data_IF_640698538359
#
_entry.id   IF_640698538359
#
_cell.length_a   1.000
_cell.length_b   1.000
_cell.length_c   1.000
_cell.angle_alpha   90.00
_cell.angle_beta   90.00
_cell.angle_gamma   90.00
#
_symmetry.space_group_name_H-M   'P 1'
#
loop_
_entity.id
_entity.type
_entity.pdbx_description
1 polymer ?
#
# COMPACT_ATOMS: atom_id res chain seq x y z
N UNK A 1 -4.30 45.72 -3.23
CA UNK A 1 -2.88 44.46 -3.38
C UNK A 1 -2.45 44.33 -2.24
N UNK A 2 -2.66 42.95 -1.19
CA UNK A 2 -2.31 42.97 0.34
C UNK A 2 -1.45 42.31 -0.04
N UNK A 3 0.54 43.03 0.34
CA UNK A 3 1.67 41.96 0.49
C UNK A 3 1.40 40.93 1.37
N UNK A 4 1.78 39.74 1.04
CA UNK A 4 1.93 38.59 1.35
C UNK A 4 3.24 38.77 2.14
N UNK A 5 3.23 39.19 3.10
CA UNK A 5 4.43 39.35 4.37
C UNK A 5 5.06 37.52 4.15
N UNK A 6 6.25 37.62 3.37
CA UNK A 6 6.92 36.43 3.26
C UNK A 6 7.58 35.53 4.20
N UNK A 7 7.59 36.27 5.32
CA UNK A 7 8.24 35.86 6.65
C UNK A 7 8.22 34.53 7.56
N UNK A 8 6.86 33.57 7.04
CA UNK A 8 7.10 31.69 7.36
C UNK A 8 6.38 31.16 6.28
N UNK A 9 6.60 30.03 6.58
CA UNK A 9 5.88 29.31 5.89
C UNK A 9 4.52 28.29 6.07
N UNK A 10 3.52 28.68 5.27
CA UNK A 10 2.09 28.43 5.45
C UNK A 10 2.17 26.40 5.78
N UNK A 11 2.33 26.51 7.00
CA UNK A 11 2.00 24.94 7.12
C UNK A 11 0.78 24.45 7.24
N UNK A 12 -0.18 25.01 7.77
CA UNK A 12 -1.71 25.01 7.79
C UNK A 12 -1.80 24.51 6.59
N UNK A 13 -1.86 25.70 5.85
CA UNK A 13 -2.58 25.57 4.25
C UNK A 13 -1.96 24.45 3.55
N UNK A 14 -0.67 24.28 3.57
CA UNK A 14 0.33 23.10 2.76
C UNK A 14 -0.15 21.29 3.16
N UNK A 15 -0.35 21.41 4.95
CA UNK A 15 -1.96 20.36 5.51
C UNK A 15 -2.46 20.15 4.71
N UNK A 16 -3.33 20.94 4.39
CA UNK A 16 -4.45 21.04 3.78
C UNK A 16 -4.43 20.96 2.26
N UNK A 17 -3.75 21.30 1.41
CA UNK A 17 -3.75 21.06 0.06
C UNK A 17 -3.16 19.59 -0.02
N UNK A 18 -1.49 18.87 0.55
CA UNK A 18 -1.90 17.48 0.93
C UNK A 18 -2.93 16.89 0.65
N UNK A 19 -3.80 16.98 1.84
CA UNK A 19 -4.92 16.24 2.48
C UNK A 19 -6.00 16.15 1.66
N UNK A 20 -6.34 17.48 0.81
CA UNK A 20 -7.00 17.15 -0.50
C UNK A 20 -6.31 16.23 -1.69
N UNK A 21 -5.26 16.23 -1.83
CA UNK A 21 -4.66 15.53 -2.66
C UNK A 21 -4.85 14.05 -2.25
N UNK A 22 -4.18 13.34 -1.31
CA UNK A 22 -4.42 12.20 -1.04
C UNK A 22 -6.40 12.07 -0.89
N UNK A 23 -6.58 12.70 -0.63
CA UNK A 23 -8.67 12.11 -0.82
C UNK A 23 -8.87 12.83 -2.38
N UNK A 24 -8.55 13.01 -3.05
CA UNK A 24 -9.01 13.30 -4.16
C UNK A 24 -8.75 12.62 -5.43
N UNK A 25 -7.61 11.98 -5.05
CA UNK A 25 -6.24 11.21 -5.86
C UNK A 25 -6.69 9.14 -5.38
N UNK A 26 -7.46 9.40 -3.98
CA UNK A 26 -7.61 8.20 -3.05
C UNK A 26 -6.20 6.86 -3.19
N UNK A 27 -5.31 8.06 -2.26
CA UNK A 27 -3.97 6.97 -2.58
C UNK A 27 -4.26 6.43 -1.24
N UNK A 28 -3.83 5.20 -1.52
CA UNK A 28 -3.80 4.06 -0.57
C UNK A 28 -2.75 3.32 0.16
N UNK A 29 -1.50 4.19 -0.74
CA UNK A 29 -0.38 2.69 -0.27
C UNK A 29 0.58 4.22 -0.59
N UNK A 30 1.81 2.70 0.44
CA UNK A 30 3.25 3.39 0.25
C UNK A 30 4.04 2.66 -0.27
N UNK A 31 5.73 2.59 -1.19
CA UNK A 31 5.92 4.24 -1.48
C UNK A 31 4.96 4.94 -2.74
N UNK A 32 4.70 6.07 -2.80
CA UNK A 32 3.94 6.58 -3.67
C UNK A 32 4.30 7.10 -5.02
N UNK A 33 3.56 6.46 -5.86
CA UNK A 33 4.15 6.88 -7.45
C UNK A 33 3.89 8.06 -7.86
N UNK A 34 4.55 9.10 -7.79
CA UNK A 34 4.32 10.42 -7.71
C UNK A 34 3.92 10.98 -9.00
N UNK A 35 4.63 9.89 -10.19
CA UNK A 35 4.45 9.91 -11.58
C UNK A 35 3.22 9.41 -11.72
N UNK A 36 2.09 8.98 -11.42
CA UNK A 36 0.82 8.49 -11.58
C UNK A 36 0.31 10.08 -11.08
N UNK A 37 0.90 10.45 -9.87
CA UNK A 37 -0.16 11.56 -9.58
C UNK A 37 -0.04 12.94 -10.89
N UNK A 38 1.15 13.30 -11.25
CA UNK A 38 1.10 14.27 -11.87
C UNK A 38 -0.02 13.89 -13.62
N UNK A 39 -0.12 12.74 -13.62
CA UNK A 39 -0.82 12.20 -14.85
C UNK A 39 -2.47 12.33 -14.71
N UNK A 40 -2.75 12.99 -13.13
CA UNK A 40 -4.30 13.28 -12.87
C UNK A 40 -4.15 14.65 -13.28
N UNK A 41 -2.47 15.23 -13.33
CA UNK A 41 -2.65 17.14 -13.25
C UNK A 41 -3.27 17.34 -14.38
N UNK A 42 -4.49 17.61 -14.99
CA UNK A 42 -4.07 18.05 -16.57
C UNK A 42 -3.09 18.83 -17.63
N UNK A 43 -3.00 19.92 -16.58
CA UNK A 43 -1.64 20.99 -17.40
C UNK A 43 -0.54 20.97 -16.80
N UNK A 44 -0.06 19.23 -16.72
CA UNK A 44 1.33 19.05 -16.41
C UNK A 44 1.89 17.87 -17.19
N UNK A 45 2.81 17.94 -17.43
CA UNK A 45 4.24 16.94 -18.22
C UNK A 45 5.57 16.49 -17.74
N UNK A 46 5.49 15.14 -17.21
CA UNK A 46 6.72 14.96 -16.66
C UNK A 46 7.47 14.45 -17.83
N UNK A 47 8.98 14.71 -17.85
CA UNK A 47 10.05 14.18 -18.64
C UNK A 47 10.79 13.77 -18.13
N UNK A 48 11.53 12.76 -18.01
CA UNK A 48 12.89 12.34 -17.67
C UNK A 48 14.27 12.93 -18.89
N UNK A 49 15.02 12.99 -17.91
CA UNK A 49 16.49 13.72 -18.98
C UNK A 49 16.94 12.79 -19.65
N UNK A 50 17.06 11.60 -19.44
CA UNK A 50 17.05 10.27 -20.46
C UNK A 50 15.94 10.50 -22.24
N UNK A 51 14.62 11.12 -21.68
CA UNK A 51 13.96 11.15 -22.51
C UNK A 51 14.40 12.44 -23.14
N UNK A 52 14.48 13.82 -22.53
CA UNK A 52 15.11 15.19 -22.91
C UNK A 52 15.81 14.76 -24.40
N UNK A 53 17.26 14.12 -23.39
CA UNK A 53 18.10 13.43 -24.55
C UNK A 53 18.00 13.10 -25.80
N UNK A 54 17.59 12.06 -25.89
CA UNK A 54 17.03 10.94 -26.67
C UNK A 54 16.74 12.48 -28.13
N UNK A 55 15.28 13.09 -27.32
CA UNK A 55 14.24 13.84 -28.44
C UNK A 55 15.23 14.90 -28.74
N UNK A 56 15.99 15.27 -28.45
CA UNK A 56 16.73 16.17 -29.01
C UNK A 56 18.39 16.34 -29.39
N UNK A 57 18.98 15.25 -29.36
CA UNK A 57 20.03 14.99 -29.11
C UNK A 57 21.04 15.64 -28.54
N UNK A 58 20.68 15.63 -27.00
CA UNK A 58 21.75 16.54 -26.65
C UNK A 58 22.69 15.46 -25.83
N UNK A 59 23.63 15.88 -24.77
CA UNK A 59 24.77 15.19 -23.91
C UNK A 59 23.98 15.16 -22.46
N UNK A 60 24.85 14.55 -21.88
CA UNK A 60 23.96 14.78 -19.51
C UNK A 60 24.70 16.43 -19.72
N UNK A 61 25.85 16.42 -20.16
CA UNK A 61 26.28 17.69 -19.90
C UNK A 61 25.51 18.79 -20.38
N UNK A 62 25.09 19.07 -21.58
CA UNK A 62 23.91 19.92 -22.01
C UNK A 62 22.85 20.23 -21.78
N UNK A 63 22.63 18.91 -20.91
CA UNK A 63 21.16 18.69 -20.42
C UNK A 63 21.16 19.48 -19.12
N UNK A 64 21.90 19.58 -18.21
CA UNK A 64 22.52 20.25 -16.91
C UNK A 64 22.48 21.41 -17.08
N UNK A 65 23.13 22.04 -18.34
CA UNK A 65 23.42 23.30 -18.42
C UNK A 65 22.53 24.45 -18.66
N UNK A 66 21.30 23.33 -19.90
CA UNK A 66 20.21 23.75 -20.18
C UNK A 66 18.93 23.99 -19.15
N UNK A 67 19.14 23.03 -18.03
CA UNK A 67 18.10 22.83 -17.54
C UNK A 67 18.48 23.56 -16.20
N UNK A 68 19.85 23.91 -15.62
CA UNK A 68 20.62 24.02 -14.54
C UNK A 68 20.30 23.42 -13.25
N UNK A 69 20.26 22.32 -13.02
CA UNK A 69 20.03 21.67 -12.33
C UNK A 69 20.66 20.03 -12.42
N UNK A 70 21.11 19.45 -10.96
CA UNK A 70 21.44 17.80 -12.00
C UNK A 70 20.15 16.80 -11.17
N UNK A 71 18.90 17.76 -10.26
CA UNK A 71 18.36 16.83 -9.82
C UNK A 71 16.61 17.16 -10.12
N UNK A 72 16.12 17.69 -11.07
CA UNK A 72 14.77 18.12 -11.74
C UNK A 72 14.78 19.45 -11.53
N UNK A 73 13.89 20.00 -12.33
CA UNK A 73 13.18 21.38 -12.23
C UNK A 73 11.60 21.30 -12.68
N UNK A 74 10.96 22.64 -12.35
CA UNK A 74 10.01 22.85 -13.04
C UNK A 74 10.13 23.90 -14.12
N UNK A 75 9.61 23.67 -15.34
CA UNK A 75 9.28 25.30 -16.03
C UNK A 75 8.16 25.26 -16.82
N UNK A 76 7.28 26.50 -16.02
CA UNK A 76 5.67 26.93 -16.47
C UNK A 76 6.24 27.78 -17.53
N UNK A 77 4.90 27.45 -19.02
CA UNK A 77 4.93 28.28 -20.17
C UNK A 77 3.33 28.93 -19.68
N UNK A 78 3.39 30.58 -19.52
CA UNK A 78 2.53 31.20 -19.47
C UNK A 78 1.47 31.64 -20.60
N UNK A 79 2.03 31.10 -21.78
CA UNK A 79 1.67 31.49 -22.77
C UNK A 79 0.42 29.89 -22.99
N UNK A 80 0.61 28.93 -22.91
CA UNK A 80 -0.04 27.94 -22.84
C UNK A 80 -0.62 27.35 -21.96
N UNK A 81 -0.30 27.75 -20.60
CA UNK A 81 -1.31 27.53 -19.20
C UNK A 81 -0.43 26.11 -19.04
N UNK A 82 1.36 25.58 -18.96
CA UNK A 82 1.34 23.86 -19.33
C UNK A 82 3.16 24.23 -18.25
N UNK A 83 2.57 23.39 -17.14
CA UNK A 83 3.99 22.84 -16.65
C UNK A 83 4.55 21.57 -17.50
N UNK A 84 6.30 21.84 -17.63
CA UNK A 84 6.84 21.03 -17.94
C UNK A 84 7.98 20.55 -16.53
N UNK A 85 7.69 19.31 -16.00
CA UNK A 85 8.83 18.95 -14.70
C UNK A 85 9.66 17.39 -15.71
N UNK A 86 10.69 18.37 -15.17
CA UNK A 86 11.95 17.33 -15.60
C UNK A 86 12.41 16.61 -14.44
N UNK A 87 13.18 15.41 -14.39
CA UNK A 87 13.83 14.88 -13.41
C UNK A 87 14.81 13.73 -14.15
N UNK A 88 16.15 13.48 -12.95
CA UNK A 88 16.77 13.09 -13.48
C UNK A 88 16.70 11.37 -13.57
N UNK A 89 16.65 10.65 -14.47
CA UNK A 89 16.65 9.67 -14.47
C UNK A 89 17.65 8.42 -14.93
N UNK A 90 18.62 9.51 -15.17
CA UNK A 90 20.02 9.13 -15.64
C UNK A 90 20.76 7.28 -14.94
N UNK A 91 21.50 6.41 -15.83
CA UNK A 91 22.00 5.54 -15.44
C UNK A 91 23.20 5.13 -15.54
N UNK A 92 24.18 4.39 -14.52
CA UNK A 92 25.59 4.17 -14.93
C UNK A 92 25.42 2.76 -15.17
N UNK A 93 25.41 1.81 -16.08
CA UNK A 93 24.85 0.37 -16.36
C UNK A 93 23.38 0.72 -15.38
N UNK A 94 23.42 -0.52 -14.12
CA UNK A 94 22.22 -0.99 -14.08
C UNK A 94 21.56 0.04 -12.74
N UNK A 95 22.66 0.85 -12.22
CA UNK A 95 22.43 1.78 -11.05
C UNK A 95 22.06 3.27 -11.59
N UNK A 96 21.15 4.14 -10.55
CA UNK A 96 20.89 5.49 -11.02
C UNK A 96 21.71 5.88 -10.00
N UNK A 97 22.17 7.10 -10.97
CA UNK A 97 22.65 8.29 -10.84
C UNK A 97 21.91 8.95 -9.19
N UNK A 98 20.87 9.58 -9.80
CA UNK A 98 19.98 9.65 -8.60
C UNK A 98 18.59 8.58 -8.01
N UNK A 99 19.15 7.50 -6.90
CA UNK A 99 18.32 6.72 -6.96
C UNK A 99 16.79 6.89 -6.71
N UNK A 100 16.19 5.56 -6.76
CA UNK A 100 14.58 6.28 -6.69
C UNK A 100 13.88 6.85 -5.69
N UNK A 101 13.99 7.01 -4.98
CA UNK A 101 13.70 7.53 -3.46
C UNK A 101 14.11 8.93 -4.07
N UNK A 102 15.48 9.35 -4.55
CA UNK A 102 16.00 10.91 -4.80
C UNK A 102 14.48 11.22 -5.42
N UNK A 103 14.44 10.22 -6.62
CA UNK A 103 13.63 11.09 -7.88
C UNK A 103 12.68 11.42 -7.27
N UNK A 104 11.57 10.44 -6.61
CA UNK A 104 10.62 10.38 -6.14
C UNK A 104 10.66 11.85 -5.13
N UNK A 105 11.17 12.23 -4.27
CA UNK A 105 11.80 13.28 -3.30
C UNK A 105 11.27 14.82 -4.36
N UNK A 106 12.22 14.47 -5.54
CA UNK A 106 12.70 15.55 -6.20
C UNK A 106 10.98 15.54 -7.48
N UNK A 107 10.48 14.96 -7.94
CA UNK A 107 9.30 14.61 -8.12
C UNK A 107 8.06 15.41 -7.36
N UNK A 108 7.81 15.03 -6.52
CA UNK A 108 6.89 15.66 -5.03
C UNK A 108 7.67 16.94 -4.57
N UNK A 109 8.42 17.42 -4.85
CA UNK A 109 9.05 18.90 -4.52
C UNK A 109 8.63 19.48 -5.49
N UNK A 110 8.76 19.35 -6.92
CA UNK A 110 8.17 19.80 -8.07
C UNK A 110 6.85 20.03 -8.32
N UNK A 111 5.80 18.85 -7.49
CA UNK A 111 4.59 19.05 -7.57
C UNK A 111 4.22 19.84 -6.22
N UNK A 112 5.03 19.95 -5.51
CA UNK A 112 4.79 21.16 -4.32
C UNK A 112 4.94 22.55 -4.97
N UNK A 113 5.87 23.03 -5.54
CA UNK A 113 5.91 24.03 -6.54
C UNK A 113 4.26 24.61 -7.45
N UNK A 114 4.17 23.30 -7.93
CA UNK A 114 2.73 23.46 -9.34
C UNK A 114 1.81 23.68 -8.24
N UNK A 115 1.51 22.50 -7.18
CA UNK A 115 0.35 22.82 -6.10
C UNK A 115 -0.35 24.20 -5.10
N UNK A 116 1.37 24.32 -4.61
CA UNK A 116 1.46 25.43 -3.96
C UNK A 116 1.42 26.78 -4.95
N UNK A 117 1.02 26.73 -6.01
CA UNK A 117 1.03 27.94 -6.96
C UNK A 117 2.14 28.89 -7.28
N UNK A 118 3.59 28.49 -6.90
CA UNK A 118 4.60 29.15 -6.40
C UNK A 118 5.34 30.03 -7.94
N UNK A 119 4.93 29.76 -9.24
CA UNK A 119 5.31 30.13 -10.13
C UNK A 119 3.95 31.30 -10.57
N UNK A 120 2.79 31.25 -10.45
CA UNK A 120 2.13 31.94 -10.69
C UNK A 120 2.23 33.46 -9.86
N UNK A 121 1.91 32.72 -8.51
CA UNK A 121 2.50 34.28 -7.35
C UNK A 121 3.38 35.05 -7.52
N UNK A 122 4.70 34.51 -8.24
CA UNK A 122 5.44 35.42 -8.45
C UNK A 122 5.59 35.73 -9.95
N UNK A 123 5.44 35.30 -10.45
CA UNK A 123 5.28 35.38 -12.61
C UNK A 123 6.60 35.17 -12.79
N UNK A 124 7.05 33.62 -12.54
CA UNK A 124 7.88 33.32 -12.96
C UNK A 124 8.13 32.30 -13.69
N UNK A 125 9.05 31.67 -14.69
CA UNK A 125 8.80 30.66 -15.69
C UNK A 125 9.31 29.29 -15.00
N UNK A 126 10.55 29.58 -14.07
CA UNK A 126 11.53 28.91 -13.31
C UNK A 126 11.68 29.48 -11.81
N UNK A 127 11.58 28.47 -10.90
CA UNK A 127 12.16 29.35 -9.98
C UNK A 127 13.61 28.40 -9.71
N UNK A 128 14.03 30.08 -9.67
CA UNK A 128 15.57 29.54 -9.34
C UNK A 128 15.80 30.90 -8.29
N UNK A 129 16.96 30.74 -7.79
CA UNK A 129 17.91 31.59 -7.18
C UNK A 129 18.21 32.87 -7.41
N UNK A 130 18.48 32.87 -8.73
CA UNK A 130 18.84 34.08 -9.93
C UNK A 130 18.27 35.13 -10.45
N UNK A 131 16.93 34.39 -10.11
CA UNK A 131 15.40 35.34 -10.82
C UNK A 131 14.47 35.54 -9.36
N UNK A 132 14.65 35.53 -8.42
CA UNK A 132 13.95 35.95 -7.58
C UNK A 132 15.03 36.45 -6.11
N UNK A 133 14.31 37.44 -4.84
CA UNK A 133 14.92 37.59 -4.05
C UNK A 133 15.38 36.62 -3.12
N UNK A 134 16.63 36.70 -2.07
CA UNK A 134 16.90 35.18 -1.45
C UNK A 134 15.69 34.97 -0.56
N UNK A 135 15.20 35.95 -0.11
CA UNK A 135 14.04 35.67 0.84
C UNK A 135 12.89 34.94 0.16
N UNK A 136 12.17 35.53 -0.93
CA UNK A 136 11.40 34.23 -1.78
C UNK A 136 11.83 33.36 -2.43
N UNK A 137 12.70 33.40 -2.87
CA UNK A 137 13.62 31.67 -2.71
C UNK A 137 13.62 30.70 -1.42
N UNK A 138 13.71 30.99 -0.50
CA UNK A 138 14.33 30.29 0.57
C UNK A 138 12.60 30.34 0.83
N UNK A 139 11.65 30.96 1.12
CA UNK A 139 10.52 30.78 1.40
C UNK A 139 10.08 29.57 0.52
N UNK A 140 9.51 29.60 -1.00
CA UNK A 140 9.14 28.83 -1.77
C UNK A 140 9.68 27.64 -1.48
N UNK A 141 11.32 27.39 -1.28
CA UNK A 141 11.81 26.09 -1.06
C UNK A 141 11.58 25.22 -0.13
N UNK A 142 11.26 26.02 0.98
CA UNK A 142 10.87 25.29 2.46
C UNK A 142 9.16 24.76 2.46
N UNK A 143 8.53 25.58 1.69
CA UNK A 143 7.52 25.21 1.53
C UNK A 143 7.27 23.81 0.63
N UNK A 144 7.87 23.81 -0.41
CA UNK A 144 7.81 22.62 -1.37
C UNK A 144 8.65 21.48 -0.53
N UNK A 145 9.49 21.63 0.20
CA UNK A 145 10.27 20.72 0.99
C UNK A 145 9.24 19.92 2.34
N UNK A 146 8.56 21.07 2.42
CA UNK A 146 7.61 20.63 3.49
C UNK A 146 6.47 20.19 2.92
N UNK A 147 5.69 20.62 1.55
CA UNK A 147 5.14 19.78 1.11
C UNK A 147 5.45 18.33 0.55
N UNK A 148 6.30 18.13 -0.02
CA UNK A 148 7.14 16.67 -0.56
C UNK A 148 7.32 16.01 0.94
N UNK A 149 7.69 16.45 2.09
CA UNK A 149 7.75 15.98 3.22
C UNK A 149 6.33 15.20 3.60
N UNK A 150 5.70 15.77 3.73
CA UNK A 150 4.27 15.46 4.29
C UNK A 150 3.59 14.51 3.10
N UNK A 151 3.71 14.74 2.02
CA UNK A 151 3.00 14.14 0.94
C UNK A 151 3.69 12.61 0.51
N UNK A 152 4.96 12.36 1.04
CA UNK A 152 5.64 11.29 1.07
C UNK A 152 5.56 10.41 2.14
N UNK A 153 4.95 10.91 3.48
CA UNK A 153 5.45 10.40 4.36
C UNK A 153 4.22 11.29 5.59
N UNK A 154 2.85 10.72 5.16
CA UNK A 154 1.68 11.63 5.93
C UNK A 154 1.73 11.32 7.78
N UNK A 155 1.35 12.01 8.45
CA UNK A 155 1.85 12.09 9.61
C UNK A 155 0.88 11.08 10.55
N UNK A 156 -0.22 10.64 10.33
CA UNK A 156 -1.49 9.83 11.03
C UNK A 156 -1.21 8.56 10.01
N UNK A 157 -0.51 8.52 8.76
CA UNK A 157 -0.17 6.67 8.46
C UNK A 157 0.99 6.52 9.57
N UNK A 158 1.82 7.43 9.09
CA UNK A 158 2.77 6.94 10.11
C UNK A 158 2.41 6.81 11.69
N UNK A 159 1.68 7.43 12.38
CA UNK A 159 1.19 6.74 13.63
C UNK A 159 0.36 5.71 13.71
N UNK A 160 -0.14 5.17 12.56
CA UNK A 160 -0.88 3.69 12.40
C UNK A 160 -0.10 2.95 12.39
N UNK A 161 1.08 3.04 11.72
CA UNK A 161 2.14 2.02 11.26
C UNK A 161 3.15 2.31 12.31
N UNK A 162 3.12 2.81 13.54
CA UNK A 162 4.22 2.58 15.03
C UNK A 162 5.42 2.76 14.79
N UNK A 163 5.65 3.60 13.46
CA UNK A 163 7.19 4.21 13.58
C UNK A 163 7.50 3.88 14.49
N UNK A 164 8.83 3.60 14.84
CA UNK A 164 9.94 4.06 15.88
C UNK A 164 11.41 4.46 15.27
N UNK A 165 11.73 4.66 14.32
CA UNK A 165 12.59 5.48 14.04
C UNK A 165 12.76 5.85 12.42
N UNK A 166 13.63 6.31 11.81
CA UNK A 166 13.97 6.72 10.66
C UNK A 166 13.85 5.85 9.71
N UNK A 167 15.14 5.29 9.96
CA UNK A 167 14.96 3.65 8.89
C UNK A 167 13.57 3.11 8.73
N UNK A 168 12.81 3.21 9.64
CA UNK A 168 11.35 2.59 9.02
C UNK A 168 10.60 3.58 8.29
N UNK A 169 10.51 4.82 8.47
CA UNK A 169 10.30 5.74 7.31
C UNK A 169 11.02 5.30 6.15
N UNK A 170 12.35 5.36 6.04
CA UNK A 170 12.87 5.09 5.11
C UNK A 170 12.20 4.00 3.89
N UNK A 171 12.07 3.04 4.54
CA UNK A 171 11.84 1.72 3.98
C UNK A 171 10.35 1.39 3.77
N UNK A 172 9.73 2.16 4.49
CA UNK A 172 7.92 2.00 4.44
C UNK A 172 7.65 3.27 3.09
N UNK A 173 8.09 4.61 3.35
CA UNK A 173 7.53 5.50 2.58
C UNK A 173 8.44 5.87 1.46
N UNK A 174 10.05 5.10 1.11
CA UNK A 174 10.69 4.85 -0.01
C UNK A 174 11.49 5.81 -0.57
N UNK A 175 11.77 6.54 0.53
CA UNK A 175 12.50 7.91 0.62
C UNK A 175 13.76 7.77 1.03
N UNK A 176 14.70 8.26 1.25
CA UNK A 176 16.29 8.72 1.36
C UNK A 176 16.52 8.69 3.01
N UNK A 177 17.29 8.15 3.76
CA UNK A 177 17.44 7.72 4.84
C UNK A 177 17.68 9.66 5.46
N UNK A 178 18.58 10.38 4.86
CA UNK A 178 18.33 11.80 4.89
C UNK A 178 16.86 12.26 5.23
N UNK A 179 16.46 12.33 4.07
CA UNK A 179 14.84 13.03 4.34
C UNK A 179 14.04 12.21 5.29
N UNK A 180 14.24 11.01 5.50
CA UNK A 180 13.61 10.05 6.46
C UNK A 180 13.95 10.71 7.99
N UNK A 181 15.40 11.31 7.99
CA UNK A 181 15.68 11.73 9.38
C UNK A 181 15.02 12.99 9.88
N UNK A 182 15.10 13.55 8.97
CA UNK A 182 13.84 15.31 9.26
C UNK A 182 13.06 14.78 9.42
N UNK A 183 12.21 13.81 8.48
CA UNK A 183 10.63 13.60 8.83
C UNK A 183 10.68 13.34 9.75
N UNK A 184 11.27 11.94 10.80
CA UNK A 184 10.73 11.85 11.62
C UNK A 184 10.99 12.35 12.84
N UNK A 185 11.94 13.44 13.09
CA UNK A 185 12.11 15.06 13.80
C UNK A 185 10.53 15.52 13.85
N UNK A 186 10.07 15.85 12.90
CA UNK A 186 8.48 16.34 12.58
C UNK A 186 7.58 15.64 13.30
N UNK A 187 7.47 14.52 12.72
CA UNK A 187 6.74 13.33 13.21
C UNK A 187 6.67 13.36 14.77
N UNK A 188 7.62 13.04 15.03
CA UNK A 188 7.74 13.11 16.49
C UNK A 188 7.07 14.48 17.35
N UNK A 189 7.65 15.75 16.76
CA UNK A 189 6.87 16.75 16.99
C UNK A 189 5.19 16.77 17.02
N UNK A 190 5.15 16.43 15.60
CA UNK A 190 3.26 16.37 15.70
C UNK A 190 2.89 15.01 16.72
N UNK A 191 3.53 13.92 16.36
CA UNK A 191 3.23 13.01 17.45
C UNK A 191 2.45 13.22 19.29
N UNK A 192 3.48 14.37 19.82
CA UNK A 192 3.29 14.91 21.28
C UNK A 192 1.86 15.49 21.12
N UNK A 193 1.91 16.51 20.49
CA UNK A 193 0.95 17.75 20.12
C UNK A 193 -0.33 16.79 19.30
N UNK A 194 -0.20 15.97 18.98
CA UNK A 194 -1.03 15.14 17.46
C UNK A 194 -2.92 15.57 17.31
N UNK A 195 -3.00 16.36 16.69
CA UNK A 195 -4.76 16.23 16.39
C UNK A 195 -4.98 15.44 15.08
N UNK A 196 -5.63 14.79 14.72
CA UNK A 196 -6.46 14.32 14.18
C UNK A 196 -7.81 14.87 13.32
N UNK A 197 -8.42 15.07 12.35
CA UNK A 197 -8.68 15.56 11.86
C UNK A 197 -9.81 14.81 10.91
N UNK A 198 -11.10 15.59 10.48
CA UNK A 198 -11.98 14.48 9.62
C UNK A 198 -11.01 14.11 7.73
N UNK A 199 -10.34 14.79 8.04
CA UNK A 199 -9.57 14.49 6.40
C UNK A 199 -8.21 13.14 6.91
N UNK A 200 -8.29 13.42 7.98
CA UNK A 200 -7.26 12.40 8.66
C UNK A 200 -7.70 11.09 8.73
N UNK A 201 -8.91 11.25 8.96
CA UNK A 201 -9.82 9.49 9.20
C UNK A 201 -10.25 9.34 7.61
N UNK A 202 -10.46 10.38 6.66
CA UNK A 202 -10.88 9.49 5.49
C UNK A 202 -9.53 9.14 5.12
N UNK A 203 -8.26 9.66 5.35
CA UNK A 203 -6.69 9.37 4.59
C UNK A 203 -7.09 8.27 5.54
N UNK A 204 -6.92 7.29 6.36
CA UNK A 204 -6.92 6.38 7.10
C UNK A 204 -7.70 5.10 6.52
N UNK A 205 -9.14 5.20 6.04
CA UNK A 205 -9.91 4.74 5.51
C UNK A 205 -9.38 3.88 4.18
N UNK A 206 -8.80 5.20 2.63
CA UNK A 206 -8.44 4.59 1.84
C UNK A 206 -6.68 3.60 2.36
N UNK A 207 -6.30 4.04 3.35
CA UNK A 207 -4.75 3.07 3.38
C UNK A 207 -5.40 2.07 4.37
N UNK A 208 -6.62 1.43 4.60
CA UNK A 208 -6.99 0.66 5.83
C UNK A 208 -6.52 -1.05 5.14
N UNK A 209 -6.58 -1.13 3.59
CA UNK A 209 -5.01 -2.42 3.15
C UNK A 209 -3.82 -2.73 3.50
N UNK A 210 -3.48 -1.40 2.93
CA UNK A 210 -1.96 -1.09 3.37
C UNK A 210 -1.79 -0.90 4.70
N UNK A 211 -2.80 -0.67 6.07
CA UNK A 211 -2.30 -1.16 7.30
C UNK A 211 -2.67 -2.26 7.76
N UNK A 212 -3.33 -3.23 7.31
CA UNK A 212 -3.96 -4.16 7.88
C UNK A 212 -3.96 -5.80 6.81
N UNK A 213 -3.80 -5.37 5.65
CA UNK A 213 -3.72 -6.60 4.73
C UNK A 213 -1.95 -7.44 5.39
N UNK A 214 -2.56 -8.80 5.24
CA UNK A 214 -1.30 -9.88 5.52
C UNK A 214 -1.40 -10.50 4.12
N UNK A 215 -0.47 -11.12 4.20
CA UNK A 215 0.01 -12.45 3.22
C UNK A 215 0.60 -13.22 3.48
N UNK A 216 0.27 -14.51 2.92
CA UNK A 216 1.05 -15.91 3.69
C UNK A 216 2.15 -16.43 2.42
N UNK A 217 2.98 -15.80 2.52
CA UNK A 217 3.88 -16.20 1.70
C UNK A 217 4.31 -17.89 1.06
N UNK A 218 3.48 -18.37 2.06
CA UNK A 218 3.35 -20.48 1.56
C UNK A 218 2.70 -20.13 0.62
N UNK A 219 1.50 -19.88 1.10
CA UNK A 219 0.10 -20.61 0.33
C UNK A 219 -0.60 -19.28 -0.88
N UNK A 220 0.01 -18.04 -0.52
CA UNK A 220 -0.56 -16.92 -1.50
C UNK A 220 -1.74 -16.43 -0.12
N UNK A 221 -2.47 -16.77 0.86
CA UNK A 221 -3.50 -16.31 1.51
C UNK A 221 -3.42 -15.02 1.99
N UNK A 222 -4.02 -14.40 1.76
CA UNK A 222 -4.51 -13.16 2.15
C UNK A 222 -5.83 -12.19 3.38
N UNK A 223 -5.18 -11.48 4.19
CA UNK A 223 -6.14 -11.47 5.31
C UNK A 223 -6.14 -9.80 5.69
N UNK A 224 -7.14 -9.39 6.48
CA UNK A 224 -7.30 -7.87 6.84
C UNK A 224 -7.14 -8.42 8.38
N UNK A 225 -7.33 -9.84 8.62
CA UNK A 225 -7.85 -9.73 10.32
C UNK A 225 -6.25 -9.36 11.26
N UNK A 226 -6.32 -8.04 11.80
CA UNK A 226 -4.80 -7.75 12.79
C UNK A 226 -4.48 -8.72 13.76
N UNK A 227 -5.65 -9.42 14.21
CA UNK A 227 -5.75 -10.62 14.86
C UNK A 227 -4.64 -11.89 14.75
N UNK A 228 -4.77 -12.58 12.77
CA UNK A 228 -4.28 -13.75 12.87
C UNK A 228 -2.71 -13.10 12.75
N UNK A 229 -1.89 -14.28 13.52
CA UNK A 229 -0.62 -14.35 13.31
C UNK A 229 -0.03 -15.36 12.42
N UNK A 230 -0.88 -16.34 12.02
CA UNK A 230 -0.84 -17.64 11.65
C UNK A 230 -1.57 -17.42 10.50
N UNK A 231 -0.90 -18.42 9.25
CA UNK A 231 -2.32 -18.51 8.03
C UNK A 231 -2.72 -19.42 8.67
N UNK A 232 -4.26 -18.99 8.21
CA UNK A 232 -5.39 -20.17 8.38
C UNK A 232 -5.01 -21.41 7.18
N UNK A 233 -4.88 -21.34 6.52
CA UNK A 233 -4.88 -22.08 5.47
C UNK A 233 -3.74 -23.25 5.29
N UNK A 234 -2.22 -22.86 5.84
CA UNK A 234 -0.64 -23.53 5.44
C UNK A 234 -0.23 -23.49 7.45
N UNK A 235 -0.56 -22.78 8.23
CA UNK A 235 -0.28 -22.39 9.23
C UNK A 235 1.43 -21.75 9.18
N UNK A 236 1.95 -21.33 8.30
CA UNK A 236 3.03 -20.28 8.11
C UNK A 236 2.62 -18.60 8.93
N UNK A 237 3.46 -18.45 9.49
CA UNK A 237 3.91 -16.89 9.68
C UNK A 237 3.11 -15.86 8.66
N UNK A 238 2.24 -15.11 8.91
CA UNK A 238 1.74 -14.10 7.82
C UNK A 238 2.60 -12.75 7.97
N UNK A 239 2.79 -12.56 6.96
CA UNK A 239 3.70 -11.07 6.23
C UNK A 239 2.88 -10.07 6.21
N UNK A 240 3.88 -8.59 5.83
CA UNK A 240 2.76 -7.43 5.67
C UNK A 240 3.46 -7.38 4.07
N UNK A 241 2.68 -8.39 3.19
CA UNK A 241 2.84 -7.75 1.92
C UNK A 241 1.23 -7.94 1.02
N UNK A 242 1.40 -7.85 -0.06
CA UNK A 242 -0.04 -7.79 -0.95
C UNK A 242 0.36 -9.35 -1.57
N UNK A 243 -0.76 -9.99 -1.29
CA UNK A 243 -1.13 -11.46 -2.51
C UNK A 243 -2.55 -10.82 -2.76
N UNK A 244 -2.85 -12.22 -3.61
CA UNK A 244 -4.58 -11.92 -4.16
C UNK A 244 -5.38 -13.20 -4.36
N UNK A 245 -4.42 -14.69 -2.88
CA UNK A 245 -5.16 -15.24 -3.13
C UNK A 245 -6.17 -15.56 -2.18
N UNK A 246 -7.59 -16.11 -2.52
CA UNK A 246 -8.93 -16.36 -1.70
C UNK A 246 -8.41 -17.99 -1.70
N UNK A 247 -9.04 -18.47 -0.26
CA UNK A 247 -9.51 -20.33 -0.34
C UNK A 247 -11.04 -20.05 -0.01
N UNK A 248 -11.59 -20.29 -1.10
CA UNK A 248 -13.53 -20.63 -0.56
C UNK A 248 -13.91 -21.90 -0.60
N UNK A 249 -12.72 -23.17 -0.28
CA UNK A 249 -13.36 -24.13 -0.04
C UNK A 249 -14.03 -24.85 1.03
N UNK A 250 -14.13 -23.73 1.69
CA UNK A 250 -14.52 -24.06 4.07
C UNK A 250 -16.21 -24.14 3.52
N UNK A 251 -16.49 -24.39 4.81
CA UNK A 251 -18.55 -24.85 4.94
C UNK A 251 -18.28 -23.25 5.67
N UNK A 252 -20.20 -23.19 5.34
CA UNK A 252 -20.28 -21.54 6.19
C UNK A 252 -20.72 -22.40 7.44
N UNK A 253 -20.42 -21.25 8.48
CA UNK A 253 -21.32 -21.43 9.60
C UNK A 253 -21.85 -20.63 10.19
N UNK A 254 -22.53 -21.29 11.24
CA UNK A 254 -23.53 -20.31 11.43
C UNK A 254 -23.18 -19.75 12.85
N UNK A 255 -23.95 -19.04 13.56
CA UNK A 255 -23.52 -17.48 14.14
C UNK A 255 -22.71 -18.40 15.60
N UNK A 256 -22.93 -19.63 16.09
CA UNK A 256 -22.04 -20.74 17.21
C UNK A 256 -21.14 -21.31 16.47
N UNK A 257 -20.80 -20.91 15.15
CA UNK A 257 -19.46 -21.49 14.56
C UNK A 257 -19.85 -22.85 14.20
N UNK A 258 -20.89 -23.49 14.10
CA UNK A 258 -21.42 -25.11 13.52
C UNK A 258 -21.69 -24.77 12.12
N UNK A 259 -21.20 -25.48 11.58
CA UNK A 259 -21.19 -26.12 9.87
C UNK A 259 -22.86 -26.08 9.78
N UNK A 260 -23.57 -24.99 8.89
CA UNK A 260 -24.83 -24.96 8.53
C UNK A 260 -25.29 -26.03 7.59
N UNK A 261 -24.75 -27.06 7.03
CA UNK A 261 -24.53 -28.59 6.35
C UNK A 261 -23.59 -29.32 6.89
N UNK A 262 -23.85 -30.29 7.05
CA UNK A 262 -22.78 -31.48 7.77
C UNK A 262 -22.04 -31.70 6.40
N UNK A 263 -20.45 -31.27 6.95
CA UNK A 263 -20.08 -31.90 5.77
C UNK A 263 -18.99 -32.97 5.76
N UNK A 264 -19.69 -34.42 5.87
CA UNK A 264 -19.59 -35.73 5.71
C UNK A 264 -20.40 -36.31 4.81
N UNK A 265 -21.74 -35.91 5.50
CA UNK A 265 -23.39 -36.46 5.18
C UNK A 265 -24.03 -35.55 4.47
N UNK A 266 -23.97 -34.36 4.25
CA UNK A 266 -24.94 -33.21 4.04
C UNK A 266 -26.03 -32.97 4.54
N UNK A 267 -26.17 -33.07 5.63
CA UNK A 267 -27.42 -33.22 6.78
C UNK A 267 -27.54 -31.44 6.94
N UNK A 268 -28.76 -31.07 6.28
CA UNK A 268 -28.81 -29.64 6.58
C UNK A 268 -29.68 -29.08 7.87
N UNK A 269 -30.45 -29.92 8.44
CA UNK A 269 -31.06 -29.98 9.22
C UNK A 269 -29.96 -30.08 10.95
N UNK A 270 -29.55 -29.31 11.11
CA UNK A 270 -28.92 -28.89 12.53
C UNK A 270 -29.72 -28.25 13.65
N UNK A 271 -29.79 -29.16 14.69
CA UNK A 271 -30.72 -28.26 15.94
C UNK A 271 -30.24 -27.08 16.31
N UNK A 272 -31.15 -26.51 16.71
CA UNK A 272 -31.04 -25.04 17.54
C UNK A 272 -30.79 -24.79 18.67
N UNK A 273 -30.13 -25.93 19.45
CA UNK A 273 -29.67 -26.09 20.57
C UNK A 273 -28.14 -25.51 20.15
N UNK A 274 -27.72 -24.65 20.79
CA UNK A 274 -26.05 -24.04 20.20
C UNK A 274 -25.24 -25.35 21.18
N UNK A 275 -25.38 -25.95 22.17
CA UNK A 275 -24.66 -26.87 22.34
C UNK A 275 -24.48 -28.27 22.10
N UNK A 276 -25.50 -28.39 20.74
CA UNK A 276 -25.87 -29.23 19.86
C UNK A 276 -24.97 -29.35 18.79
N UNK A 277 -23.46 -29.63 18.99
CA UNK A 277 -22.01 -29.40 17.47
C UNK A 277 -21.80 -30.98 17.38
N UNK A 278 -22.35 -31.76 16.92
CA UNK A 278 -22.17 -33.29 16.47
C UNK A 278 -23.76 -32.83 15.89
N UNK A 279 -23.42 -33.54 14.28
CA UNK A 279 -24.35 -34.05 12.99
C UNK A 279 -25.11 -35.36 13.95
N UNK A 280 -26.52 -35.14 13.69
CA UNK A 280 -27.88 -36.01 14.66
C UNK A 280 -27.58 -37.20 13.32
N UNK A 281 -27.18 -37.20 12.28
CA UNK A 281 -27.24 -38.02 11.41
C UNK A 281 -26.16 -39.20 11.50
N UNK A 282 -25.07 -38.40 11.35
CA UNK A 282 -23.62 -39.46 11.83
C UNK A 282 -22.28 -38.92 12.47
N UNK A 283 -23.16 -38.11 13.37
CA UNK A 283 -21.81 -37.75 14.30
C UNK A 283 -20.65 -37.45 14.15
N UNK A 284 -21.00 -36.82 12.96
CA UNK A 284 -19.34 -35.47 12.74
C UNK A 284 -19.78 -34.06 13.28
N UNK A 285 -18.17 -34.16 14.35
CA UNK A 285 -18.23 -32.68 14.79
C UNK A 285 -18.34 -31.46 14.02
N UNK A 286 -19.57 -30.31 14.28
CA UNK A 286 -19.77 -29.80 12.99
C UNK A 286 -18.98 -28.61 13.71
N UNK A 287 -18.25 -28.04 14.43
CA UNK A 287 -17.67 -27.00 15.13
C UNK A 287 -15.72 -26.85 14.59
N UNK A 288 -15.93 -26.09 13.67
CA UNK A 288 -14.28 -25.81 13.14
C UNK A 288 -13.53 -24.99 14.31
N UNK A 289 -12.75 -25.62 15.34
CA UNK A 289 -12.10 -25.36 16.44
C UNK A 289 -10.38 -25.46 16.53
N UNK A 290 -9.71 -24.35 17.14
CA UNK A 290 -8.15 -24.87 17.11
C UNK A 290 -8.06 -26.64 18.09
N UNK A 291 -7.47 -27.26 17.53
CA UNK A 291 -7.05 -28.77 18.62
C UNK A 291 -6.42 -28.46 19.69
N UNK A 292 -5.53 -27.45 19.58
CA UNK A 292 -4.72 -27.03 21.15
C UNK A 292 -6.08 -26.16 21.96
N UNK A 293 -6.24 -27.10 22.59
CA UNK A 293 -7.44 -26.83 23.63
C UNK A 293 -7.27 -27.35 25.36
N UNK A 294 -5.51 -27.58 25.53
CA UNK A 294 -4.85 -28.03 26.94
C UNK A 294 -3.83 -26.88 27.20
N UNK A 295 -3.85 -26.70 27.90
CA UNK A 295 -2.50 -25.98 28.85
C UNK A 295 -1.02 -27.19 28.38
N UNK A 296 -0.10 -26.83 27.85
CA UNK A 296 1.35 -27.17 28.02
C UNK A 296 2.01 -26.89 29.56
N UNK A 297 2.25 -27.87 30.19
CA UNK A 297 2.83 -27.07 31.22
C UNK A 297 4.19 -27.73 30.88
N UNK A 298 5.43 -27.38 32.25
CA UNK A 298 6.38 -27.78 32.35
C UNK A 298 6.23 -28.47 33.56
N UNK A 299 6.79 -29.85 33.19
CA UNK A 299 6.66 -30.96 34.43
C UNK A 299 7.50 -30.91 35.47
N UNK A 300 8.51 -29.89 35.89
CA UNK A 300 9.41 -30.24 36.70
C UNK A 300 8.70 -28.87 37.26
N UNK A 301 8.26 -27.65 37.02
CA UNK A 301 8.16 -25.93 37.76
C UNK A 301 6.17 -25.98 37.87
N UNK A 302 5.80 -26.79 37.28
CA UNK A 302 3.81 -26.76 37.12
C UNK A 302 3.84 -25.87 36.47
N UNK A 303 4.79 -24.46 35.51
CA UNK A 303 4.13 -23.24 34.98
C UNK A 303 3.71 -23.95 34.00
N UNK A 304 2.67 -23.15 33.24
CA UNK A 304 2.17 -22.79 32.12
C UNK A 304 3.65 -22.35 30.67
N UNK A 305 3.86 -23.51 30.08
CA UNK A 305 4.75 -22.74 29.08
C UNK A 305 3.59 -22.58 27.68
N UNK A 306 2.97 -22.80 27.63
CA UNK A 306 1.75 -22.50 26.43
C UNK A 306 0.30 -22.56 26.84
N UNK A 307 -0.49 -21.26 27.12
CA UNK A 307 -1.85 -21.56 27.52
C UNK A 307 -2.59 -21.96 26.18
N UNK A 308 -3.89 -22.74 26.58
CA UNK A 308 -4.71 -23.47 25.68
C UNK A 308 -5.70 -22.39 25.02
N UNK A 309 -5.97 -22.60 23.88
CA UNK A 309 -6.14 -21.87 22.95
C UNK A 309 -7.76 -22.30 22.83
N UNK A 310 -8.09 -23.70 22.31
CA UNK A 310 -9.45 -23.96 21.75
C UNK A 310 -10.05 -22.70 21.05
N UNK A 311 -9.63 -21.47 20.22
CA UNK A 311 -10.76 -20.95 19.67
C UNK A 311 -11.18 -21.84 18.61
N UNK A 312 -12.51 -21.36 18.35
CA UNK A 312 -13.46 -21.57 17.31
C UNK A 312 -12.92 -20.60 16.48
N UNK A 313 -12.81 -21.21 14.42
CA UNK A 313 -11.74 -20.63 13.65
C UNK A 313 -12.89 -20.65 12.23
N UNK A 314 -12.68 -19.80 11.05
CA UNK A 314 -13.12 -20.19 10.28
C UNK A 314 -13.40 -21.59 9.38
N UNK A 315 -14.76 -21.57 8.66
CA UNK A 315 -14.80 -23.31 8.15
C UNK A 315 -13.88 -23.39 6.96
N UNK A 316 -12.97 -22.31 6.39
CA UNK A 316 -12.04 -23.38 5.70
C UNK A 316 -10.66 -22.66 6.50
N UNK A 317 -10.66 -22.77 7.57
CA UNK A 317 -9.17 -22.79 8.01
C UNK A 317 -9.04 -23.85 8.44
N UNK A 318 -7.24 -24.53 8.23
CA UNK A 318 -6.79 -25.53 8.37
C UNK A 318 -5.87 -25.64 9.44
N UNK A 319 -5.06 -24.13 10.12
CA UNK A 319 -4.31 -23.81 10.75
C UNK A 319 -5.42 -22.68 11.97
N UNK A 320 -5.30 -22.87 13.42
CA UNK A 320 -5.81 -22.02 13.90
C UNK A 320 -4.64 -20.65 13.48
N UNK A 321 -5.19 -19.44 12.99
CA UNK A 321 -4.64 -18.13 13.04
C UNK A 321 -4.05 -17.19 14.13
N UNK A 322 -4.20 -17.90 15.44
CA UNK A 322 -3.98 -17.33 16.41
C UNK A 322 -2.57 -17.73 17.31
N UNK A 323 -2.83 -19.44 16.95
CA UNK A 323 -1.34 -19.99 17.78
C UNK A 323 -0.97 -20.87 16.61
N UNK A 324 -1.23 -21.18 15.77
CA UNK A 324 -0.45 -22.17 14.66
C UNK A 324 -0.92 -23.38 14.62
N UNK A 325 -1.53 -24.07 15.55
CA UNK A 325 -1.80 -25.61 15.72
C UNK A 325 -2.60 -25.97 14.49
N UNK A 326 -2.82 -27.28 14.47
CA UNK A 326 -4.04 -27.92 13.55
C UNK A 326 -5.53 -27.74 14.07
N UNK A 327 -6.38 -27.56 13.32
CA UNK A 327 -8.33 -26.99 13.00
C UNK A 327 -8.56 -28.60 13.69
N UNK A 328 -9.89 -28.93 13.84
CA UNK A 328 -10.64 -29.95 14.11
C UNK A 328 -10.87 -30.19 12.73
N UNK A 329 -11.58 -29.44 11.90
CA UNK A 329 -11.45 -30.11 10.63
C UNK A 329 -10.67 -30.33 9.41
N UNK A 330 -9.55 -29.65 9.91
CA UNK A 330 -8.26 -30.83 8.78
C UNK A 330 -7.70 -31.80 9.43
N UNK A 331 -7.82 -31.69 10.86
CA UNK A 331 -7.08 -33.23 11.63
C UNK A 331 -7.82 -34.30 11.64
N UNK A 332 -9.50 -34.12 10.81
CA UNK A 332 -10.58 -35.02 11.31
C UNK A 332 -11.05 -35.54 9.05
N UNK A 333 -9.91 -34.60 8.44
CA UNK A 333 -9.98 -34.87 7.71
C UNK A 333 -11.25 -34.43 6.38
N UNK A 334 -11.96 -33.61 6.93
CA UNK A 334 -13.24 -32.21 6.35
C UNK A 334 -12.55 -31.50 5.38
N UNK A 335 -11.19 -31.41 5.64
CA UNK A 335 -10.33 -30.03 5.22
C UNK A 335 -9.44 -30.46 4.28
N UNK A 336 -9.29 -31.01 3.13
CA UNK A 336 -8.23 -31.45 2.79
C UNK A 336 -6.88 -30.44 2.23
N UNK A 337 -5.66 -30.60 2.47
CA UNK A 337 -4.43 -30.06 1.79
C UNK A 337 -4.64 -28.85 1.12
N UNK A 338 -4.16 -27.75 1.46
CA UNK A 338 -4.47 -26.28 1.17
C UNK A 338 -3.62 -26.83 -0.58
N UNK A 339 -2.61 -27.04 -0.87
CA UNK A 339 -2.10 -27.81 -2.38
C UNK A 339 -3.06 -28.40 -3.07
N UNK A 340 -4.26 -29.24 -2.83
CA UNK A 340 -4.95 -29.47 -3.54
C UNK A 340 -6.33 -28.33 -3.85
N UNK A 341 -7.20 -27.98 -2.31
CA UNK A 341 -8.02 -26.81 -2.86
C UNK A 341 -7.30 -25.49 -4.01
N UNK A 342 -6.18 -25.09 -4.02
CA UNK A 342 -5.31 -24.34 -4.67
C UNK A 342 -5.76 -25.02 -6.13
N UNK A 343 -5.09 -26.43 -6.08
CA UNK A 343 -5.08 -26.74 -7.87
C UNK A 343 -6.89 -26.47 -8.52
N UNK A 344 -7.66 -26.64 -7.72
CA UNK A 344 -8.73 -26.76 -8.04
C UNK A 344 -9.53 -24.62 -8.27
N UNK A 345 -8.81 -24.43 -7.19
CA UNK A 345 -9.61 -22.88 -7.31
C UNK A 345 -8.71 -22.21 -8.66
N UNK A 346 -7.56 -22.45 -8.85
CA UNK A 346 -7.07 -22.29 -10.66
C UNK A 346 -7.49 -22.76 -11.45
N UNK A 347 -8.00 -23.74 -11.49
CA UNK A 347 -8.67 -24.80 -12.27
C UNK A 347 -9.89 -23.82 -13.17
N UNK A 348 -10.74 -23.78 -11.76
CA UNK A 348 -12.05 -22.86 -12.24
C UNK A 348 -11.83 -21.51 -12.43
N UNK A 349 -11.10 -21.22 -12.12
CA UNK A 349 -10.43 -19.40 -12.45
C UNK A 349 -9.96 -19.72 -13.92
N UNK A 350 -9.72 -20.47 -14.15
CA UNK A 350 -9.07 -20.97 -15.93
C UNK A 350 -10.24 -21.19 -16.66
N UNK A 351 -11.20 -21.77 -16.32
CA UNK A 351 -12.65 -22.24 -17.03
C UNK A 351 -13.17 -21.45 -17.12
N UNK A 352 -13.46 -20.09 -16.12
CA UNK A 352 -14.18 -18.98 -16.26
C UNK A 352 -13.50 -17.92 -16.88
N UNK A 353 -12.35 -17.85 -17.31
CA UNK A 353 -11.27 -16.94 -18.12
C UNK A 353 -11.15 -17.80 -19.91
N UNK A 354 -12.12 -18.88 -19.88
CA UNK A 354 -12.14 -19.16 -21.29
C UNK A 354 -13.58 -18.94 -21.54
N UNK A 355 -14.88 -19.12 -20.54
CA UNK A 355 -15.99 -19.09 -20.98
C UNK A 355 -16.48 -17.24 -20.98
N UNK A 356 -15.36 -16.48 -20.70
CA UNK A 356 -15.28 -14.41 -21.27
C UNK A 356 -14.84 -14.42 -22.56
N UNK A 357 -14.13 -15.48 -22.78
CA UNK A 357 -13.84 -15.37 -24.63
C UNK A 357 -14.76 -15.12 -25.56
N UNK A 358 -15.01 -14.02 -26.34
CA UNK A 358 -16.15 -14.12 -27.22
C UNK A 358 -15.67 -15.17 -28.18
N UNK A 359 -16.91 -15.73 -28.51
CA UNK A 359 -17.01 -16.64 -29.54
C UNK A 359 -16.51 -16.34 -31.06
N UNK A 360 -16.20 -15.11 -31.50
CA UNK A 360 -15.45 -15.06 -32.87
C UNK A 360 -14.64 -15.23 -32.52
N UNK A 361 -13.36 -16.34 -32.70
CA UNK A 361 -12.31 -16.47 -33.84
C UNK A 361 -12.81 -16.40 -35.45
N UNK A 362 -12.82 -15.32 -36.09
CA UNK A 362 -12.31 -15.42 -37.13
C UNK A 362 -10.93 -14.93 -37.52
N UNK A 363 -10.61 -16.51 -38.65
CA UNK A 363 -9.34 -16.73 -38.67
C UNK A 363 -8.68 -15.24 -39.20
N UNK A 364 -8.06 -14.17 -38.60
CA UNK A 364 -7.06 -13.44 -39.17
C UNK A 364 -6.12 -13.65 -40.24
N UNK A 365 -6.63 -13.33 -41.72
CA UNK A 365 -6.03 -13.46 -43.10
C UNK A 365 -4.79 -12.97 -42.37
N UNK A 366 -3.80 -13.52 -42.98
CA UNK A 366 -2.27 -13.17 -42.80
C UNK A 366 -2.04 -11.28 -43.61
N UNK A 367 -2.40 -10.92 -43.67
CA UNK A 367 -2.76 -9.64 -44.68
C UNK A 367 -2.58 -8.04 -43.83
N UNK A 368 -3.08 -8.10 -42.46
CA UNK A 368 -2.68 -6.94 -41.66
C UNK A 368 -2.05 -7.22 -40.71
N UNK A 369 -0.56 -7.00 -41.25
CA UNK A 369 0.41 -6.34 -40.43
C UNK A 369 0.94 -5.37 -41.25
N UNK A 370 0.52 -3.92 -40.24
CA UNK A 370 1.32 -2.49 -40.87
C UNK A 370 2.52 -2.43 -40.11
N UNK A 371 3.55 -1.98 -40.91
CA UNK A 371 4.40 -1.97 -41.29
C UNK A 371 4.86 -0.10 -40.10
#
# INVERSE_FOLDING_TARGET
>A
MNRIKYNSPRYHYIKNVVSDLYIEFKIDSYPINVKKLFRKIPNSRVISFSKFMRKYNLSLHEVYMYLNTDEGCTIYDFKTNRYIVYYNDIKYGFIYIKTPERQRWTLAHELGHILLKHHTITNKTKIFRNTLTDEEYNWMEKEANYFASLLLAYPVILYKLKIKNSADIASICGISQEAASYRFEDYQKWNRNKKIDRKDLLILEYFNDFLHKKHCPVCGYDTKSLNYVYCPICGAKLERRSGNMIYNDGYELDKNGRAVICPVCGNEEIGEDPDEQYCIICGTYLVNKCTHDYDEVNNFTGEIIKPACGKIVPGNARYCPYCGSETTFFRDGILKPWQEAKKQIEALDFDEELDELPDDYETVSVDDLPF
#
